data_IF_803630269712
#
_entry.id   IF_803630269712
#
_cell.length_a   1.000
_cell.length_b   1.000
_cell.length_c   1.000
_cell.angle_alpha   90.00
_cell.angle_beta   90.00
_cell.angle_gamma   90.00
#
_symmetry.space_group_name_H-M   'P 1'
#
loop_
_entity.id
_entity.type
_entity.pdbx_description
1 polymer ?
#
# COMPACT_ATOMS: atom_id res chain seq x y z
N UNK A 1 -1.17 -13.92 -9.96
CA UNK A 1 -1.13 -13.37 -8.36
C UNK A 1 -0.19 -11.49 -8.64
N UNK A 2 0.29 -11.33 -9.36
CA UNK A 2 1.35 -9.78 -8.68
C UNK A 2 0.27 -8.96 -9.85
N UNK A 3 -0.20 -9.06 -10.63
CA UNK A 3 -1.67 -8.05 -10.67
C UNK A 3 -2.56 -8.01 -9.87
N UNK A 4 -3.13 -8.93 -9.32
CA UNK A 4 -3.69 -8.43 -8.11
C UNK A 4 -3.56 -7.81 -6.86
N UNK A 5 -2.20 -7.96 -6.37
CA UNK A 5 -1.57 -7.19 -6.17
C UNK A 5 -1.41 -5.60 -6.14
N UNK A 6 -1.14 -5.43 -7.42
CA UNK A 6 -1.15 -3.92 -7.96
C UNK A 6 -2.48 -3.47 -7.89
N UNK A 7 -3.64 -4.09 -7.79
CA UNK A 7 -5.05 -3.98 -8.26
C UNK A 7 -5.13 -3.26 -6.23
N UNK A 8 -5.07 -4.14 -5.94
CA UNK A 8 -5.01 -3.86 -4.28
C UNK A 8 -4.73 -2.39 -3.97
N UNK A 9 -2.98 -2.49 -4.07
CA UNK A 9 -2.89 -1.16 -3.80
C UNK A 9 -3.08 0.12 -5.07
N UNK A 10 -3.71 0.16 -6.05
CA UNK A 10 -4.49 1.27 -6.97
C UNK A 10 -5.63 1.36 -6.14
N UNK A 11 -6.40 0.49 -6.07
CA UNK A 11 -7.97 0.95 -5.39
C UNK A 11 -8.58 0.33 -4.13
N UNK A 12 -6.64 0.73 -3.52
CA UNK A 12 -6.81 0.28 -1.90
C UNK A 12 -8.14 -1.09 -1.59
N UNK A 13 -7.75 -2.12 -2.81
CA UNK A 13 -8.75 -3.24 -1.81
C UNK A 13 -8.04 -4.18 -0.27
N UNK A 14 -9.20 -4.50 -0.12
CA UNK A 14 -8.95 -5.55 1.40
C UNK A 14 -8.77 -6.70 0.41
N UNK A 15 -8.02 -8.04 1.10
CA UNK A 15 -7.86 -9.41 0.43
C UNK A 15 -9.33 -9.78 -0.12
N UNK A 16 -10.71 -10.00 0.59
CA UNK A 16 -11.70 -10.10 0.04
C UNK A 16 -12.28 -9.30 -1.14
N UNK A 17 -12.29 -8.21 -0.71
CA UNK A 17 -12.80 -6.85 -1.52
C UNK A 17 -12.00 -7.18 -3.19
N UNK A 18 -10.29 -7.35 -2.92
CA UNK A 18 -10.03 -7.96 -4.23
C UNK A 18 -10.67 -9.41 -4.90
N UNK A 19 -10.71 -10.27 -4.32
CA UNK A 19 -11.60 -11.70 -4.77
C UNK A 19 -12.59 -10.82 -5.28
N UNK A 20 -13.53 -10.18 -4.57
CA UNK A 20 -15.34 -9.82 -5.39
C UNK A 20 -15.09 -8.76 -6.21
N UNK A 21 -14.31 -8.29 -6.08
CA UNK A 21 -13.66 -7.08 -7.99
C UNK A 21 -13.32 -7.96 -8.60
N UNK A 22 -12.41 -9.24 -8.63
CA UNK A 22 -12.41 -9.80 -9.77
C UNK A 22 -13.20 -10.48 -10.11
N UNK A 23 -14.44 -10.89 -9.27
CA UNK A 23 -15.73 -11.52 -9.43
C UNK A 23 -17.04 -10.50 -10.52
N UNK A 24 -16.99 -9.47 -10.04
CA UNK A 24 -17.81 -8.79 -10.79
C UNK A 24 -17.21 -7.67 -11.71
N UNK A 25 -15.75 -7.56 -11.89
CA UNK A 25 -15.52 -6.90 -12.86
C UNK A 25 -14.93 -7.14 -14.07
N UNK A 26 -15.50 -7.52 -15.26
CA UNK A 26 -14.97 -7.95 -16.76
C UNK A 26 -13.38 -6.76 -16.54
N UNK A 27 -13.36 -5.78 -16.70
CA UNK A 27 -12.18 -5.29 -16.83
C UNK A 27 -10.63 -5.64 -15.65
N UNK A 28 -11.33 -5.79 -15.02
CA UNK A 28 -10.35 -6.06 -13.53
C UNK A 28 -9.81 -7.66 -13.91
N UNK A 29 -10.72 -8.70 -14.06
CA UNK A 29 -10.49 -9.81 -14.64
C UNK A 29 -9.13 -10.11 -15.97
N UNK A 30 -10.03 -9.14 -17.24
CA UNK A 30 -8.92 -8.89 -18.13
C UNK A 30 -7.63 -8.91 -17.43
N UNK A 31 -7.55 -7.41 -16.64
CA UNK A 31 -6.45 -7.56 -16.28
C UNK A 31 -6.01 -8.06 -15.19
N UNK A 32 -5.86 -8.70 -14.47
CA UNK A 32 -5.27 -10.20 -13.86
C UNK A 32 -5.32 -11.33 -14.40
N UNK A 33 -5.67 -11.24 -16.38
CA UNK A 33 -5.96 -12.97 -16.58
C UNK A 33 -6.32 -13.88 -16.16
N UNK A 34 -7.48 -13.76 -16.06
CA UNK A 34 -8.69 -14.89 -14.91
C UNK A 34 -9.79 -14.79 -15.92
N UNK A 35 -10.12 -15.97 -17.09
CA UNK A 35 -11.81 -16.81 -17.52
C UNK A 35 -11.86 -16.81 -16.71
N UNK A 36 -13.77 -16.66 -16.04
CA UNK A 36 -14.58 -17.53 -15.62
C UNK A 36 -14.93 -18.65 -16.18
N UNK A 37 -14.97 -19.84 -15.72
CA UNK A 37 -15.23 -21.30 -15.95
C UNK A 37 -14.25 -21.74 -16.53
N UNK A 38 -13.20 -21.34 -17.08
CA UNK A 38 -11.76 -22.07 -17.26
C UNK A 38 -10.51 -22.14 -15.95
N UNK A 39 -10.30 -20.78 -15.38
CA UNK A 39 -9.72 -20.90 -14.39
C UNK A 39 -10.33 -19.97 -13.36
N UNK A 40 -9.81 -20.62 -11.79
CA UNK A 40 -10.50 -20.69 -10.77
C UNK A 40 -10.02 -19.19 -10.22
N UNK A 41 -10.91 -18.01 -9.83
CA UNK A 41 -10.30 -16.83 -8.94
C UNK A 41 -9.75 -17.27 -7.80
N UNK A 42 -8.81 -16.29 -7.47
CA UNK A 42 -7.61 -16.90 -6.01
C UNK A 42 -8.66 -16.18 -4.88
N UNK A 43 -8.71 -17.22 -4.46
CA UNK A 43 -9.96 -16.88 -3.12
C UNK A 43 -8.58 -15.42 -2.07
N UNK A 44 -9.25 -15.30 -1.35
CA UNK A 44 -8.75 -14.14 -0.29
C UNK A 44 -7.54 -14.81 0.52
N UNK A 45 -7.42 -15.52 0.63
CA UNK A 45 -6.75 -16.77 1.53
C UNK A 45 -5.28 -17.04 1.18
N UNK A 46 -6.03 -17.43 -0.31
CA UNK A 46 -4.41 -17.25 -1.51
C UNK A 46 -3.34 -15.75 -1.99
N UNK A 47 -4.62 -15.21 -1.73
CA UNK A 47 -4.63 -13.40 -1.92
C UNK A 47 -3.44 -12.96 -0.71
N UNK A 48 -3.52 -13.81 0.53
CA UNK A 48 -3.26 -12.94 1.64
C UNK A 48 -1.79 -13.59 1.74
N UNK A 49 -1.60 -15.12 1.56
CA UNK A 49 -0.13 -16.16 1.16
C UNK A 49 0.74 -15.39 0.50
N UNK A 50 0.19 -14.37 -0.35
CA UNK A 50 1.31 -14.70 -1.59
C UNK A 50 1.51 -12.81 -0.87
N UNK A 51 1.02 -12.16 -0.16
CA UNK A 51 1.10 -10.94 0.03
C UNK A 51 2.00 -11.52 1.02
N UNK A 52 1.84 -12.24 1.91
CA UNK A 52 3.26 -12.21 3.54
C UNK A 52 4.99 -12.76 2.46
N UNK A 53 4.71 -13.42 1.24
CA UNK A 53 5.01 -14.28 0.42
C UNK A 53 6.52 -13.03 0.33
N UNK A 54 5.73 -11.77 -0.66
CA UNK A 54 6.59 -10.71 -0.80
C UNK A 54 7.21 -9.86 0.31
N UNK A 55 6.50 -9.70 1.62
CA UNK A 55 6.55 -8.99 2.73
C UNK A 55 8.35 -9.82 3.42
N UNK A 56 8.02 -11.25 3.42
CA UNK A 56 8.86 -12.50 4.05
C UNK A 56 10.15 -12.35 3.39
N UNK A 57 10.26 -12.09 1.85
CA UNK A 57 11.24 -11.85 1.07
C UNK A 57 11.63 -10.51 0.76
N UNK A 58 11.62 -9.49 1.13
CA UNK A 58 11.42 -7.72 1.34
C UNK A 58 11.31 -7.08 -0.43
N UNK A 59 10.13 -7.99 -0.85
CA UNK A 59 9.91 -8.14 -2.27
C UNK A 59 9.42 -6.47 -3.03
N UNK A 60 8.51 -6.63 -2.30
CA UNK A 60 7.88 -4.91 -2.38
C UNK A 60 8.31 -3.79 -2.57
N UNK A 61 9.61 -3.79 -1.74
CA UNK A 61 10.58 -2.41 -2.17
C UNK A 61 11.34 -2.86 -3.86
N UNK A 62 12.08 -3.80 -3.98
CA UNK A 62 12.34 -4.44 -5.38
C UNK A 62 11.85 -4.15 -6.37
N UNK A 63 9.96 -4.25 -6.16
CA UNK A 63 9.12 -3.90 -7.21
C UNK A 63 9.17 -2.93 -7.39
N UNK A 64 8.89 -1.45 -5.97
CA UNK A 64 8.84 -0.16 -5.84
C UNK A 64 9.75 0.05 -6.64
N UNK A 65 11.23 0.01 -6.68
CA UNK A 65 12.30 0.50 -7.06
C UNK A 65 12.69 0.13 -8.99
N UNK A 66 12.03 -0.82 -9.05
CA UNK A 66 11.81 -1.22 -10.50
C UNK A 66 10.75 -0.66 -11.10
N UNK A 67 9.85 -0.42 -10.38
CA UNK A 67 8.62 0.66 -11.56
C UNK A 67 9.41 1.82 -11.43
N UNK A 68 9.85 2.35 -10.32
CA UNK A 68 10.11 4.08 -10.30
C UNK A 68 11.22 4.01 -11.37
N UNK A 69 12.47 3.31 -11.42
CA UNK A 69 13.16 3.12 -12.34
C UNK A 69 12.66 3.45 -13.84
N UNK A 70 11.92 1.85 -14.20
CA UNK A 70 11.26 2.33 -15.31
C UNK A 70 10.67 3.69 -16.00
N UNK A 71 9.97 4.11 -14.82
CA UNK A 71 8.93 5.53 -14.93
C UNK A 71 10.47 6.51 -15.42
N UNK A 72 11.47 6.60 -14.77
CA UNK A 72 12.14 7.51 -14.31
C UNK A 72 13.24 7.59 -16.19
N UNK A 73 13.70 6.60 -16.55
CA UNK A 73 14.35 6.16 -17.56
C UNK A 73 13.32 7.14 -18.83
N UNK A 74 11.71 6.25 -18.66
CA UNK A 74 10.70 7.15 -19.75
C UNK A 74 9.87 8.59 -19.52
N UNK A 75 11.34 9.54 -18.61
CA UNK A 75 10.87 10.69 -18.06
C UNK A 75 9.50 11.00 -17.63
N UNK A 76 8.56 10.13 -17.20
CA UNK A 76 7.47 10.32 -16.49
C UNK A 76 7.55 10.59 -15.15
N UNK A 77 8.04 10.27 -14.36
CA UNK A 77 8.06 11.12 -13.20
C UNK A 77 8.96 12.96 -13.51
N UNK A 78 8.27 13.52 -12.75
CA UNK A 78 8.63 14.85 -12.76
C UNK A 78 9.68 15.03 -11.43
N UNK A 79 11.06 15.33 -11.76
CA UNK A 79 11.70 15.57 -10.78
C UNK A 79 11.33 17.05 -10.10
N UNK A 80 10.95 17.84 -10.73
CA UNK A 80 10.60 19.09 -9.66
C UNK A 80 8.47 19.53 -9.81
N UNK A 81 8.97 19.61 -8.73
CA UNK A 81 7.14 20.36 -8.01
C UNK A 81 6.58 19.57 -7.58
N UNK A 82 7.63 18.32 -6.70
CA UNK A 82 7.20 17.41 -5.53
C UNK A 82 6.27 17.68 -4.36
N UNK A 83 5.29 17.53 -3.94
CA UNK A 83 4.27 18.00 -2.70
C UNK A 83 4.67 17.10 -1.64
N UNK A 84 5.00 17.02 -0.39
CA UNK A 84 5.43 16.60 0.68
C UNK A 84 4.31 16.51 1.64
N UNK A 85 3.89 15.73 2.09
CA UNK A 85 3.35 15.87 2.77
C UNK A 85 3.10 15.00 4.32
N UNK A 86 2.95 15.00 5.27
CA UNK A 86 3.10 14.50 6.31
C UNK A 86 1.85 14.23 7.04
N UNK A 87 0.99 13.55 7.16
CA UNK A 87 0.42 12.10 7.60
C UNK A 87 0.77 11.84 9.24
N UNK A 88 -0.08 12.12 10.07
CA UNK A 88 0.27 11.83 11.82
C UNK A 88 -0.42 10.59 11.64
N UNK A 89 -0.08 9.48 12.01
CA UNK A 89 -0.69 8.20 12.32
C UNK A 89 -0.77 8.01 13.40
N UNK A 90 -2.12 8.41 14.08
CA UNK A 90 -2.45 8.19 15.76
C UNK A 90 -2.57 6.69 15.90
N UNK A 91 -1.95 6.74 17.37
CA UNK A 91 -2.06 5.41 17.96
C UNK A 91 -2.49 5.37 19.78
N UNK A 92 -3.28 4.63 20.21
CA UNK A 92 -3.68 5.10 21.19
C UNK A 92 -2.55 4.79 22.57
N UNK A 93 -3.06 6.26 23.13
CA UNK A 93 -1.83 6.90 24.17
C UNK A 93 -1.58 5.56 25.42
N UNK A 94 -2.72 4.41 25.47
CA UNK A 94 -3.34 3.71 26.42
C UNK A 94 -1.61 2.57 26.81
N UNK A 95 -1.67 2.15 27.70
CA UNK A 95 -0.33 1.26 27.76
C UNK A 95 -1.19 -0.39 27.98
N UNK A 96 -2.44 -0.67 27.87
CA UNK A 96 -2.96 -1.75 27.97
C UNK A 96 -2.57 -3.04 27.15
N UNK A 97 -1.17 -2.82 26.51
CA UNK A 97 -1.08 -4.14 25.87
C UNK A 97 -0.32 -4.96 26.66
N UNK A 98 -0.16 -6.26 26.33
CA UNK A 98 0.74 -7.02 27.30
C UNK A 98 1.98 -6.51 27.95
N UNK A 99 3.08 -6.12 27.20
CA UNK A 99 4.36 -5.46 27.91
C UNK A 99 3.77 -3.77 28.78
N UNK A 100 2.42 -3.54 29.07
CA UNK A 100 2.08 -2.47 29.92
C UNK A 100 3.29 -1.18 29.00
N UNK A 101 3.58 -1.17 28.57
CA UNK A 101 4.74 -0.37 27.35
C UNK A 101 4.50 0.54 26.01
N UNK A 102 4.92 1.81 26.00
CA UNK A 102 4.33 2.42 25.14
C UNK A 102 5.19 1.95 23.60
N UNK A 103 4.84 1.89 22.57
CA UNK A 103 5.31 1.69 21.89
C UNK A 103 6.76 2.43 21.42
N UNK A 104 8.44 2.08 21.26
CA UNK A 104 9.20 2.74 21.44
C UNK A 104 9.56 3.25 20.05
N UNK A 105 8.69 3.16 18.57
CA UNK A 105 8.76 3.81 18.27
C UNK A 105 7.98 5.64 17.85
N UNK A 106 6.95 5.29 18.62
CA UNK A 106 5.93 6.11 18.58
C UNK A 106 6.27 7.06 19.44
N UNK A 107 5.99 8.50 19.15
CA UNK A 107 6.27 10.12 19.72
C UNK A 107 4.78 10.95 19.88
N UNK A 108 5.40 11.68 20.52
CA UNK A 108 4.46 12.62 20.70
C UNK A 108 4.74 13.91 19.42
N UNK A 109 4.03 13.82 18.96
CA UNK A 109 4.04 15.63 17.92
C UNK A 109 2.95 16.42 18.09
N UNK A 110 2.77 17.72 18.13
CA UNK A 110 1.96 18.72 18.15
C UNK A 110 1.76 19.68 17.19
N UNK A 111 0.42 19.43 16.84
CA UNK A 111 -0.42 20.07 15.33
C UNK A 111 -0.97 21.03 15.87
N UNK A 112 -0.56 21.99 16.07
CA UNK A 112 -1.37 23.30 16.59
C UNK A 112 -1.69 23.18 17.85
N UNK A 113 -2.77 23.82 18.90
CA UNK A 113 -2.95 23.23 19.79
C UNK A 113 -3.01 21.66 20.34
N UNK A 114 -3.36 20.84 19.40
CA UNK A 114 -3.82 19.31 19.88
C UNK A 114 -2.05 18.92 19.63
N UNK A 115 -1.87 17.63 20.40
CA UNK A 115 -1.01 16.38 21.09
C UNK A 115 -1.41 15.43 20.69
N UNK A 116 -0.60 14.66 19.37
CA UNK A 116 -0.97 13.33 18.92
C UNK A 116 0.21 12.92 19.79
N UNK A 117 0.12 11.13 19.17
CA UNK A 117 0.65 10.48 20.06
C UNK A 117 0.35 9.07 18.93
N UNK A 118 1.29 8.91 18.51
CA UNK A 118 1.78 8.29 17.12
C UNK A 118 2.90 8.39 16.11
N UNK A 119 3.21 7.55 14.70
CA UNK A 119 4.13 8.31 13.78
C UNK A 119 3.63 9.00 12.58
N UNK A 120 4.87 9.60 12.34
CA UNK A 120 4.70 10.44 11.47
C UNK A 120 5.51 9.89 10.36
N UNK A 121 4.10 9.97 9.35
CA UNK A 121 4.19 9.52 8.15
C UNK A 121 4.83 10.54 6.61
N UNK A 122 5.66 10.72 5.95
CA UNK A 122 6.21 11.57 5.63
C UNK A 122 5.56 10.93 3.50
N UNK A 123 4.88 11.26 2.99
CA UNK A 123 4.61 11.15 1.55
C UNK A 123 4.99 11.72 0.35
N UNK A 124 5.87 11.63 -0.24
CA UNK A 124 6.42 12.46 -1.49
C UNK A 124 5.50 12.10 -2.46
N UNK A 125 4.70 13.27 -3.33
CA UNK A 125 3.68 12.73 -4.65
C UNK A 125 4.56 14.01 -5.49
N UNK A 126 4.96 13.31 -7.06
CA UNK A 126 4.76 14.42 -7.81
C UNK A 126 3.71 15.43 -8.25
N UNK A 127 3.45 16.93 -8.43
CA UNK A 127 2.76 17.61 -8.84
C UNK A 127 0.84 17.16 -9.62
N UNK A 128 1.36 15.60 -10.25
CA UNK A 128 0.62 15.32 -11.11
C UNK A 128 -0.04 13.66 -10.55
N UNK A 129 0.37 13.92 -9.28
CA UNK A 129 -0.13 12.94 -8.50
C UNK A 129 -0.10 11.32 -8.53
N UNK A 130 1.26 11.26 -9.62
CA UNK A 130 1.34 9.98 -10.05
C UNK A 130 2.26 8.85 -9.23
N UNK A 131 3.31 9.10 -8.45
CA UNK A 131 4.45 8.22 -7.30
C UNK A 131 4.28 9.20 -6.07
N UNK A 132 4.35 8.15 -5.37
CA UNK A 132 4.28 8.00 -3.85
C UNK A 132 5.32 7.71 -3.34
N UNK A 133 6.51 8.57 -2.89
CA UNK A 133 7.66 7.76 -2.38
C UNK A 133 7.27 7.71 -0.55
#
# INVERSE_FOLDING_TARGET
MLRIYFLQQWFNLSDPQAEDAIYDSESMRRFVVVELGDEVVPDETTILRFRHLLEQHGLTQGIFDSITGLLEERRLLLRSGTIVDATIIAAPSSTKNASATRDPEMKQTRKGRNWHFGMKRHIGADQRGSCIR
#
